data_IF_657562219443
#
_entry.id   IF_657562219443
#
_cell.length_a   1.000
_cell.length_b   1.000
_cell.length_c   1.000
_cell.angle_alpha   90.00
_cell.angle_beta   90.00
_cell.angle_gamma   90.00
#
_symmetry.space_group_name_H-M   'P 1'
#
loop_
_entity.id
_entity.type
_entity.pdbx_description
1 polymer ?
#
# COMPACT_ATOMS: atom_id res chain seq x y z
N UNK A 1 2.26 -9.08 -21.42
CA UNK A 1 2.68 -8.20 -20.78
C UNK A 1 1.72 -6.47 -20.69
N UNK A 2 1.39 -5.84 -19.88
CA UNK A 2 0.30 -4.81 -19.64
C UNK A 2 1.03 -3.42 -19.33
N UNK A 3 1.10 -2.44 -20.36
CA UNK A 3 1.79 -1.47 -20.19
C UNK A 3 1.15 -0.43 -18.99
N UNK A 4 0.39 -1.10 -18.10
CA UNK A 4 -0.41 -0.11 -16.97
C UNK A 4 -0.09 0.04 -16.02
N UNK A 5 1.26 -0.79 -15.45
CA UNK A 5 1.62 -1.01 -14.22
C UNK A 5 2.33 0.84 -13.81
N UNK A 6 3.12 1.08 -14.49
CA UNK A 6 3.35 3.24 -14.45
C UNK A 6 2.21 4.11 -14.06
N UNK A 7 1.26 4.00 -14.71
CA UNK A 7 -0.14 4.70 -15.18
C UNK A 7 -0.77 4.10 -13.33
N UNK A 8 -1.10 3.22 -13.18
CA UNK A 8 -1.35 2.35 -11.94
C UNK A 8 -0.70 3.12 -11.03
N UNK A 9 0.40 3.14 -10.98
CA UNK A 9 1.41 3.26 -9.85
C UNK A 9 1.76 5.14 -9.58
N UNK A 10 0.69 5.92 -10.64
CA UNK A 10 0.63 6.74 -10.68
C UNK A 10 -0.39 7.65 -10.27
N UNK A 11 -1.22 6.91 -10.20
CA UNK A 11 -2.71 7.02 -9.80
C UNK A 11 -2.68 6.45 -7.51
N UNK A 12 -1.89 5.97 -7.87
CA UNK A 12 -1.38 5.11 -6.68
C UNK A 12 -0.56 6.20 -6.01
N UNK A 13 -0.03 6.53 -6.43
CA UNK A 13 1.26 7.65 -5.75
C UNK A 13 0.65 9.21 -5.90
N UNK A 14 -0.64 9.45 -6.28
CA UNK A 14 -1.24 11.12 -6.53
C UNK A 14 -2.30 10.51 -5.12
N UNK A 15 -3.18 9.45 -5.23
CA UNK A 15 -3.92 9.14 -3.80
C UNK A 15 -2.92 8.88 -2.36
N UNK A 16 -1.96 9.34 -2.30
CA UNK A 16 -1.48 9.14 -0.72
C UNK A 16 -1.10 7.26 -0.68
N UNK A 17 -1.07 6.65 -1.89
CA UNK A 17 -1.54 4.73 -1.67
C UNK A 17 -0.19 4.18 -1.34
N UNK A 18 -0.06 3.90 -1.48
CA UNK A 18 1.50 2.66 -1.29
C UNK A 18 1.47 1.83 -2.89
N UNK A 19 2.62 1.69 -4.15
CA UNK A 19 2.86 1.10 -5.06
C UNK A 19 3.57 -0.05 -5.28
N UNK A 20 3.68 -0.76 -6.14
CA UNK A 20 4.28 -2.19 -6.50
C UNK A 20 5.03 -1.65 -7.95
N UNK A 21 5.92 -2.24 -8.35
CA UNK A 21 6.42 -2.84 -9.36
C UNK A 21 6.95 -3.67 -9.52
N UNK A 22 7.88 -3.73 -10.56
CA UNK A 22 9.00 -5.57 -10.96
C UNK A 22 8.69 -6.32 -12.01
N UNK A 23 9.60 -7.07 -12.45
CA UNK A 23 9.19 -8.21 -13.44
C UNK A 23 8.39 -9.13 -13.78
N UNK A 24 7.62 -9.76 -12.51
CA UNK A 24 6.47 -10.08 -12.44
C UNK A 24 5.58 -9.25 -13.00
N UNK A 25 5.27 -8.36 -12.28
CA UNK A 25 3.92 -7.14 -13.06
C UNK A 25 4.11 -6.76 -14.61
N UNK A 26 5.64 -6.45 -14.96
CA UNK A 26 5.66 -6.31 -16.38
C UNK A 26 7.56 -6.19 -16.43
N UNK A 27 7.48 -6.96 -18.13
CA UNK A 27 8.56 -6.63 -18.48
C UNK A 27 9.18 -5.38 -19.39
N UNK A 28 8.54 -4.72 -20.03
CA UNK A 28 9.15 -4.11 -20.88
C UNK A 28 8.90 -2.39 -20.30
N UNK A 29 9.67 -1.58 -20.84
CA UNK A 29 9.54 -0.08 -20.49
C UNK A 29 8.77 0.34 -21.44
N UNK A 30 7.99 1.53 -21.00
CA UNK A 30 6.85 1.73 -21.61
C UNK A 30 6.58 2.04 -23.41
N UNK A 31 7.70 2.25 -23.92
CA UNK A 31 7.76 2.11 -25.58
C UNK A 31 7.65 0.99 -26.15
N UNK A 32 7.48 -0.33 -25.13
CA UNK A 32 8.46 -1.53 -25.79
C UNK A 32 9.33 -1.76 -26.54
N UNK A 33 10.53 -0.95 -26.21
CA UNK A 33 11.74 -0.45 -26.88
C UNK A 33 12.89 -1.68 -26.17
N UNK A 34 13.05 -2.11 -25.56
CA UNK A 34 13.67 -2.77 -24.68
C UNK A 34 12.84 -3.19 -23.36
N UNK A 35 13.60 -4.49 -22.78
CA UNK A 35 13.23 -4.83 -20.93
C UNK A 35 13.33 -3.96 -20.21
N UNK A 36 12.81 -3.98 -18.95
CA UNK A 36 13.12 -3.06 -17.82
C UNK A 36 13.02 -4.19 -16.48
N UNK A 37 14.28 -3.93 -16.49
CA UNK A 37 14.46 -4.55 -15.13
C UNK A 37 13.82 -4.25 -13.76
N UNK A 38 13.32 -5.59 -12.87
CA UNK A 38 12.67 -4.53 -11.21
C UNK A 38 13.89 -3.32 -11.03
N UNK A 39 14.89 -3.14 -10.69
CA UNK A 39 15.40 -2.14 -10.44
C UNK A 39 14.91 -1.19 -11.01
N UNK A 40 15.08 -0.62 -12.15
CA UNK A 40 15.08 -0.06 -13.12
C UNK A 40 13.34 0.81 -13.08
N UNK A 41 13.16 -0.10 -12.52
CA UNK A 41 11.27 0.22 -12.51
C UNK A 41 11.64 0.74 -10.98
N UNK A 42 11.71 0.30 -10.45
CA UNK A 42 11.41 0.99 -8.85
C UNK A 42 12.54 2.21 -9.12
N UNK A 43 13.41 2.53 -9.22
CA UNK A 43 14.26 3.84 -9.83
C UNK A 43 13.50 4.78 -10.23
N UNK A 44 12.73 4.35 -11.38
CA UNK A 44 11.84 5.21 -12.06
C UNK A 44 10.74 6.01 -11.03
N UNK A 45 9.93 4.78 -10.05
CA UNK A 45 8.96 4.89 -9.42
C UNK A 45 9.84 5.88 -8.05
N UNK A 46 10.74 6.04 -6.96
CA UNK A 46 11.52 6.86 -6.40
C UNK A 46 11.87 7.82 -7.10
N UNK A 47 12.51 7.90 -8.36
CA UNK A 47 12.22 9.64 -8.78
C UNK A 47 10.89 10.58 -8.45
N UNK A 48 9.90 9.41 -9.29
CA UNK A 48 8.27 10.30 -9.25
C UNK A 48 7.88 10.28 -7.81
N UNK A 49 8.00 9.87 -7.03
CA UNK A 49 7.53 9.49 -5.51
C UNK A 49 7.95 10.89 -4.91
N UNK A 50 9.31 11.30 -5.60
CA UNK A 50 10.47 12.28 -4.67
C UNK A 50 9.91 13.46 -5.45
N UNK A 51 9.33 13.71 -6.49
CA UNK A 51 8.24 15.09 -7.00
C UNK A 51 7.55 15.37 -6.57
N UNK A 52 7.09 14.23 -5.88
CA UNK A 52 5.68 14.43 -4.90
C UNK A 52 5.55 15.14 -3.56
N UNK A 53 7.09 15.09 -3.25
CA UNK A 53 7.34 15.18 -2.21
C UNK A 53 7.13 14.10 -0.83
N UNK A 54 6.94 12.97 -1.72
CA UNK A 54 6.68 11.80 -0.76
C UNK A 54 8.14 10.53 -0.69
N UNK A 55 8.89 10.56 0.29
CA UNK A 55 10.10 10.17 1.36
C UNK A 55 9.92 8.83 0.65
N UNK A 56 10.62 7.55 0.77
CA UNK A 56 10.65 6.39 0.23
C UNK A 56 10.69 6.29 1.54
N UNK A 57 9.82 4.67 2.58
CA UNK A 57 9.82 4.12 3.78
C UNK A 57 11.06 3.11 3.44
N UNK A 58 12.02 3.18 4.61
CA UNK A 58 12.69 1.88 5.15
C UNK A 58 12.41 0.91 5.16
N UNK A 59 12.91 -0.62 5.17
CA UNK A 59 12.02 -1.39 5.82
C UNK A 59 11.97 -1.81 6.89
N UNK A 60 12.60 -0.94 7.85
CA UNK A 60 12.12 -0.81 9.20
C UNK A 60 11.10 0.35 9.17
N UNK A 61 10.59 1.10 8.82
CA UNK A 61 9.40 1.69 8.74
C UNK A 61 8.30 0.82 8.08
N UNK A 62 8.62 0.41 6.82
CA UNK A 62 7.30 -0.60 6.49
C UNK A 62 6.95 -1.24 6.77
N UNK A 63 7.77 -1.81 7.70
CA UNK A 63 7.42 -2.88 9.30
C UNK A 63 6.28 -2.47 10.25
N UNK A 64 6.82 -0.85 10.88
CA UNK A 64 6.23 -0.29 11.36
C UNK A 64 4.70 0.16 10.95
N UNK A 65 4.59 0.65 9.51
CA UNK A 65 3.30 0.98 9.11
C UNK A 65 2.47 -0.03 9.06
N UNK A 66 3.20 -1.26 8.23
CA UNK A 66 2.38 -2.54 8.25
C UNK A 66 2.20 -3.40 9.13
N UNK A 67 2.59 -3.13 10.34
CA UNK A 67 2.21 -3.67 11.84
C UNK A 67 2.98 -5.06 11.63
N UNK A 68 3.55 -5.25 10.98
CA UNK A 68 4.65 -6.63 10.20
C UNK A 68 5.44 -7.17 12.22
N UNK A 69 4.88 -8.22 12.63
CA UNK A 69 5.74 -8.46 13.64
C UNK A 69 5.12 -8.02 15.07
N UNK A 70 3.85 -7.51 14.57
CA UNK A 70 3.12 -6.90 16.58
C UNK A 70 2.33 -7.87 16.40
N UNK A 71 2.11 -8.30 18.15
CA UNK A 71 0.85 -8.96 18.68
C UNK A 71 0.46 -8.54 19.65
N UNK A 72 -0.58 -8.94 19.65
CA UNK A 72 -1.70 -8.35 20.37
C UNK A 72 -1.95 -9.66 21.67
N UNK A 73 -3.09 -9.54 22.58
CA UNK A 73 -2.95 -10.19 23.63
C UNK A 73 -4.37 -11.01 23.51
N UNK A 74 -5.35 -10.70 22.98
CA UNK A 74 -6.39 -11.25 22.46
C UNK A 74 -6.88 -10.85 20.71
N UNK A 75 -7.86 -11.48 20.40
CA UNK A 75 -8.62 -12.15 19.19
C UNK A 75 -9.46 -10.45 19.36
N UNK A 76 -10.24 -9.91 20.17
CA UNK A 76 -10.79 -8.73 20.25
C UNK A 76 -9.91 -7.48 19.94
N UNK A 77 -8.70 -7.64 20.47
CA UNK A 77 -7.39 -6.35 20.73
C UNK A 77 -7.14 -6.11 18.69
N UNK A 78 -6.98 -7.77 18.75
CA UNK A 78 -6.30 -7.73 17.15
C UNK A 78 -7.22 -7.20 16.05
N UNK A 79 -8.47 -7.46 15.93
CA UNK A 79 -9.70 -6.97 15.59
C UNK A 79 -9.57 -5.52 15.43
N UNK A 80 -9.63 -4.98 16.68
CA UNK A 80 -9.81 -3.35 17.04
C UNK A 80 -8.81 -2.93 16.52
N UNK A 81 -7.29 -3.07 16.40
CA UNK A 81 -6.18 -2.61 15.96
C UNK A 81 -5.95 -2.77 14.82
N UNK A 82 -6.42 -3.16 13.37
CA UNK A 82 -7.48 -3.28 12.69
C UNK A 82 -8.40 -2.82 12.13
N UNK A 83 -8.90 -1.96 12.85
CA UNK A 83 -10.12 -0.84 12.28
C UNK A 83 -11.55 -1.81 12.61
N UNK A 84 -11.57 -2.59 12.79
CA UNK A 84 -13.17 -3.23 13.05
C UNK A 84 -13.94 -2.92 14.17
N UNK A 85 -15.29 -2.66 13.82
CA UNK A 85 -15.85 -2.79 14.69
C UNK A 85 -16.03 -3.78 15.82
N UNK A 86 -16.05 -3.48 17.05
CA UNK A 86 -16.38 -4.52 18.40
C UNK A 86 -17.47 -5.13 17.94
N UNK A 87 -17.56 -6.40 18.79
CA UNK A 87 -18.81 -7.30 18.46
C UNK A 87 -20.24 -6.78 19.25
N UNK A 88 -20.86 -6.72 18.51
CA UNK A 88 -22.37 -6.11 19.11
C UNK A 88 -22.75 -6.96 20.41
N UNK A 89 -22.98 -6.15 21.44
CA UNK A 89 -23.82 -6.03 22.74
C UNK A 89 -24.94 -6.84 22.38
N UNK A 90 -25.71 -7.73 23.08
CA UNK A 90 -26.95 -8.28 22.87
C UNK A 90 -28.14 -7.32 22.94
N UNK A 91 -29.15 -6.90 21.82
CA UNK A 91 -30.15 -5.60 22.21
C UNK A 91 -29.47 -4.43 21.90
N UNK A 92 -28.38 -3.94 21.61
CA UNK A 92 -28.26 -2.92 20.23
C UNK A 92 -28.28 -3.23 19.25
N UNK A 93 -28.31 -1.90 18.34
CA UNK A 93 -28.75 -2.20 17.10
C UNK A 93 -27.46 -1.67 16.19
N UNK A 94 -25.94 -1.77 16.50
CA UNK A 94 -24.33 -2.04 16.05
C UNK A 94 -23.62 -1.07 16.73
N UNK A 95 -22.87 -1.03 16.19
CA UNK A 95 -21.46 0.21 16.58
C UNK A 95 -20.99 1.08 15.27
N UNK A 96 -21.67 1.48 14.37
CA UNK A 96 -21.91 2.46 13.35
C UNK A 96 -21.70 3.63 14.10
N UNK A 97 -20.71 4.64 13.45
CA UNK A 97 -20.25 5.95 13.78
C UNK A 97 -21.58 6.55 13.08
N UNK A 98 -22.76 6.97 14.36
CA UNK A 98 -23.72 7.85 13.56
C UNK A 98 -22.45 8.94 13.18
N UNK A 99 -22.74 9.95 12.04
CA UNK A 99 -22.08 10.82 11.73
C UNK A 99 -22.98 11.80 12.74
N UNK A 100 -22.06 13.05 12.52
CA UNK A 100 -22.52 14.35 13.90
C UNK A 100 -23.46 15.12 12.89
#
# INVERSE_FOLDING_TARGET
>A
SVLNVLPVNMMGIAMGLHVRCGTEDNLWNQRRTAKMGTVAQIEQLVRIAGEFGRPIATAQQAREICRIGQFYGTVDETLAANGFAPNRNGAQQGFLRKAA
#
